data_IF_207200480180
#
_entry.id   IF_207200480180
#
_cell.length_a   1.000
_cell.length_b   1.000
_cell.length_c   1.000
_cell.angle_alpha   90.00
_cell.angle_beta   90.00
_cell.angle_gamma   90.00
#
_symmetry.space_group_name_H-M   'P 1'
#
loop_
_entity.id
_entity.type
_entity.pdbx_description
1 polymer ?
#
# COMPACT_ATOMS: atom_id res chain seq x y z
N UNK A 1 13.04 21.52 5.22
CA UNK A 1 12.36 20.28 4.33
C UNK A 1 12.89 19.27 5.46
N UNK A 2 11.66 18.75 6.39
CA UNK A 2 11.94 17.55 7.25
C UNK A 2 12.45 16.43 6.37
N UNK A 3 13.71 15.70 6.77
CA UNK A 3 14.22 14.82 5.96
C UNK A 3 13.34 13.36 6.43
N UNK A 4 12.94 12.65 5.56
CA UNK A 4 12.45 11.49 5.42
C UNK A 4 13.09 10.04 6.42
N UNK A 5 14.28 9.94 6.14
CA UNK A 5 14.74 9.41 7.16
C UNK A 5 16.47 9.61 6.75
N UNK A 6 17.70 9.01 8.04
CA UNK A 6 18.84 9.55 7.68
C UNK A 6 19.46 8.35 6.33
N UNK A 7 20.16 8.93 5.45
CA UNK A 7 20.85 8.20 4.60
C UNK A 7 22.56 7.47 5.61
N UNK A 8 22.42 6.10 5.57
CA UNK A 8 23.22 5.68 5.76
C UNK A 8 24.41 6.01 5.18
N UNK A 9 25.98 5.65 6.25
CA UNK A 9 27.06 6.64 5.87
C UNK A 9 27.86 5.64 4.58
N UNK A 10 27.28 4.44 3.97
CA UNK A 10 27.74 4.08 2.85
C UNK A 10 26.58 4.35 1.75
N UNK A 11 26.21 4.98 1.78
CA UNK A 11 24.53 5.89 0.39
C UNK A 11 23.48 4.74 0.51
N UNK A 12 23.66 3.74 0.67
CA UNK A 12 22.09 2.76 0.57
C UNK A 12 21.42 2.54 1.65
N UNK A 13 19.94 2.63 1.70
CA UNK A 13 19.38 2.75 2.83
C UNK A 13 18.42 1.18 2.60
N UNK A 14 18.37 0.59 3.76
CA UNK A 14 17.52 -0.59 3.58
C UNK A 14 16.13 -0.78 3.47
N UNK A 15 15.86 -1.45 3.51
CA UNK A 15 13.76 -2.04 2.59
C UNK A 15 13.38 -2.57 3.18
N UNK A 16 11.93 -2.94 3.81
CA UNK A 16 11.24 -3.88 3.96
C UNK A 16 10.23 -3.67 2.27
N UNK A 17 9.71 -4.87 2.22
CA UNK A 17 8.72 -4.57 0.46
C UNK A 17 7.47 -4.92 1.37
N UNK A 18 6.27 -4.49 1.19
CA UNK A 18 4.91 -4.76 1.91
C UNK A 18 4.16 -5.35 0.90
N UNK A 19 3.40 -6.63 0.79
CA UNK A 19 2.81 -6.76 -0.82
C UNK A 19 1.73 -7.37 0.54
N UNK A 20 0.39 -7.85 -0.29
CA UNK A 20 -1.01 -8.00 -0.12
C UNK A 20 -1.29 -9.35 -1.08
N UNK A 21 -0.84 -9.14 -1.86
CA UNK A 21 -1.72 -9.71 -3.56
C UNK A 21 -0.59 -10.10 -4.72
N UNK A 22 -0.96 -9.67 -5.82
CA UNK A 22 0.14 -10.17 -7.26
C UNK A 22 1.31 -9.74 -6.91
N UNK A 23 1.57 -8.43 -5.87
CA UNK A 23 3.03 -8.17 -6.19
C UNK A 23 3.65 -7.37 -7.05
N UNK A 24 3.01 -7.03 -8.19
CA UNK A 24 3.00 -6.47 -9.51
C UNK A 24 4.62 -5.45 -9.37
N UNK A 25 4.35 -4.39 -8.33
CA UNK A 25 4.55 -3.12 -8.06
C UNK A 25 5.99 -3.29 -7.37
N UNK A 26 5.97 -4.65 -6.26
CA UNK A 26 6.99 -5.24 -6.09
C UNK A 26 8.19 -5.79 -6.81
N UNK A 27 7.44 -6.54 -8.17
CA UNK A 27 8.39 -7.23 -8.60
C UNK A 27 9.51 -6.19 -9.97
N UNK A 28 8.59 -4.86 -9.63
CA UNK A 28 9.29 -3.77 -10.70
C UNK A 28 10.08 -3.36 -10.07
N UNK A 29 9.45 -3.23 -9.01
CA UNK A 29 11.12 -1.68 -7.81
C UNK A 29 11.95 -3.40 -7.71
N UNK A 30 11.94 -4.69 -7.13
CA UNK A 30 13.00 -5.43 -7.62
C UNK A 30 13.79 -5.73 -8.57
N UNK A 31 12.98 -5.75 -9.83
CA UNK A 31 13.63 -5.62 -11.05
C UNK A 31 14.41 -4.50 -11.19
N UNK A 32 13.90 -3.04 -10.99
CA UNK A 32 14.88 -2.41 -10.85
C UNK A 32 16.12 -2.30 -10.46
N UNK A 33 15.87 -2.62 -8.98
CA UNK A 33 16.98 -2.53 -8.16
C UNK A 33 18.54 -3.88 -8.87
N UNK A 34 17.64 -4.86 -9.46
CA UNK A 34 18.21 -6.52 -10.11
C UNK A 34 19.23 -5.64 -10.74
N UNK A 35 18.65 -4.45 -11.91
CA UNK A 35 19.58 -4.25 -13.02
C UNK A 35 20.75 -3.69 -13.09
N UNK A 36 21.02 -2.63 -11.66
CA UNK A 36 22.14 -1.89 -11.32
C UNK A 36 22.61 -1.74 -9.56
N UNK A 37 22.50 -2.89 -8.82
CA UNK A 37 22.77 -3.12 -7.20
C UNK A 37 23.79 -2.46 -6.50
N UNK A 38 24.82 -1.91 -7.80
CA UNK A 38 25.85 -1.29 -6.92
C UNK A 38 25.73 0.21 -6.88
N UNK A 39 24.89 0.75 -7.87
CA UNK A 39 24.44 2.25 -8.19
C UNK A 39 23.23 2.18 -7.57
N UNK A 40 22.44 1.27 -6.97
CA UNK A 40 20.87 1.94 -6.26
C UNK A 40 21.06 2.18 -4.89
N UNK A 41 20.27 3.45 -4.91
CA UNK A 41 20.53 3.81 -3.29
C UNK A 41 19.58 2.94 -2.04
N UNK A 42 18.75 1.77 -2.45
CA UNK A 42 18.54 1.72 -1.70
C UNK A 42 19.00 0.12 -1.67
N UNK A 43 18.42 -1.11 -1.05
CA UNK A 43 18.94 -2.55 -0.86
C UNK A 43 17.45 -3.42 0.12
N UNK A 44 17.10 -4.19 -1.11
CA UNK A 44 15.96 -4.76 -0.31
C UNK A 44 16.32 -5.70 0.52
N UNK A 45 15.58 -5.75 1.86
CA UNK A 45 16.24 -6.33 2.91
C UNK A 45 15.01 -7.85 3.07
N UNK A 46 14.04 -7.18 3.00
CA UNK A 46 13.29 -8.42 3.51
C UNK A 46 12.00 -8.10 2.21
N UNK A 47 10.77 -8.97 2.16
CA UNK A 47 9.64 -9.13 1.55
C UNK A 47 8.25 -9.42 2.98
N UNK A 48 7.45 -8.75 3.14
CA UNK A 48 6.44 -8.86 4.13
C UNK A 48 4.78 -9.48 3.59
N UNK A 49 4.51 -10.24 4.20
CA UNK A 49 3.07 -9.91 3.69
C UNK A 49 2.64 -10.46 5.11
N UNK A 50 0.87 -9.76 4.78
CA UNK A 50 -0.04 -10.10 5.62
C UNK A 50 -1.08 -11.31 5.36
N UNK A 51 -0.73 -12.09 3.83
CA UNK A 51 -1.53 -12.96 3.41
C UNK A 51 -0.83 -14.19 3.02
N UNK A 52 0.09 -15.42 3.23
CA UNK A 52 1.06 -15.65 2.56
C UNK A 52 0.55 -16.63 1.56
N UNK A 53 -1.08 -16.74 1.94
CA UNK A 53 -1.59 -18.19 1.11
C UNK A 53 -2.28 -18.04 0.01
N UNK A 54 -2.10 -16.55 -0.03
CA UNK A 54 -3.75 -15.40 -1.10
C UNK A 54 -2.44 -14.39 -1.57
N UNK A 55 -1.22 -14.65 -1.73
CA UNK A 55 -0.63 -13.30 -2.41
C UNK A 55 0.69 -14.59 -3.39
N UNK A 56 1.56 -13.41 -3.82
CA UNK A 56 2.48 -14.00 -5.01
C UNK A 56 3.92 -13.88 -4.09
N UNK A 57 3.91 -13.76 -2.55
CA UNK A 57 5.39 -13.00 -1.80
C UNK A 57 5.84 -14.11 -1.81
N UNK A 58 5.85 -15.63 -1.49
CA UNK A 58 6.94 -16.41 -1.45
C UNK A 58 7.72 -16.91 -2.69
N UNK A 59 7.00 -16.66 -4.01
CA UNK A 59 7.32 -16.37 -5.36
C UNK A 59 8.75 -15.80 -5.46
N UNK A 60 7.70 -14.69 -5.53
CA UNK A 60 8.76 -13.22 -5.51
C UNK A 60 9.98 -13.20 -4.11
N UNK A 61 9.80 -13.72 -3.45
CA UNK A 61 11.19 -14.18 -2.28
C UNK A 61 11.93 -14.61 -2.86
N UNK A 62 11.35 -16.12 -3.44
CA UNK A 62 12.21 -16.95 -3.94
C UNK A 62 13.18 -16.44 -5.19
N UNK A 63 12.09 -15.96 -6.43
CA UNK A 63 12.46 -15.44 -7.38
C UNK A 63 14.10 -14.60 -7.01
N UNK A 64 13.90 -13.55 -6.22
CA UNK A 64 14.85 -12.43 -5.90
C UNK A 64 16.01 -13.00 -4.90
N UNK A 65 15.59 -14.14 -4.23
CA UNK A 65 16.71 -14.73 -3.12
C UNK A 65 16.89 -13.52 -2.33
N UNK A 66 15.69 -13.15 -1.90
CA UNK A 66 15.16 -11.98 -0.57
C UNK A 66 14.39 -12.80 0.31
N UNK A 67 14.65 -12.59 1.60
CA UNK A 67 13.96 -12.95 3.07
C UNK A 67 12.80 -12.83 3.37
N UNK A 68 11.80 -13.70 3.50
CA UNK A 68 10.75 -13.94 3.33
C UNK A 68 10.03 -13.63 5.07
N UNK A 69 9.05 -12.30 5.59
CA UNK A 69 8.36 -12.31 6.57
C UNK A 69 7.31 -12.63 6.22
N UNK A 70 6.25 -13.84 6.60
CA UNK A 70 4.71 -13.93 6.81
C UNK A 70 4.23 -13.86 8.27
N UNK A 71 3.20 -12.50 8.27
CA UNK A 71 2.67 -12.56 9.19
C UNK A 71 1.00 -12.38 9.02
N UNK A 72 0.04 -13.12 9.24
CA UNK A 72 -1.14 -13.68 8.55
C UNK A 72 -2.09 -13.26 9.27
N UNK A 73 -2.93 -11.83 9.03
CA UNK A 73 -3.67 -11.16 9.74
C UNK A 73 -4.97 -12.02 9.81
N UNK A 74 -5.29 -12.80 8.92
CA UNK A 74 -6.94 -13.67 8.96
C UNK A 74 -6.39 -14.53 10.13
N UNK A 75 -5.07 -15.74 9.87
CA UNK A 75 -5.31 -16.15 10.98
C UNK A 75 -4.88 -15.49 12.76
N UNK A 76 -4.15 -14.34 12.78
CA UNK A 76 -4.31 -13.98 13.86
C UNK A 76 -5.41 -13.30 14.70
N UNK A 77 -6.69 -12.76 13.78
CA UNK A 77 -8.03 -12.31 14.10
C UNK A 77 -8.56 -13.48 14.36
N UNK A 78 -8.66 -14.52 13.87
CA UNK A 78 -9.53 -15.81 13.94
C UNK A 78 -8.72 -16.05 15.73
N UNK A 79 -7.36 -16.58 15.77
CA UNK A 79 -7.04 -16.76 17.20
C UNK A 79 -6.94 -15.31 18.19
N UNK A 80 -7.88 -14.28 18.01
CA UNK A 80 -7.97 -13.53 18.73
C UNK A 80 -9.88 -13.36 18.89
N UNK A 81 -10.38 -14.69 18.20
CA UNK A 81 -12.22 -14.82 18.24
C UNK A 81 -12.27 -13.71 17.54
N UNK A 82 -11.63 -13.04 16.58
CA UNK A 82 -12.65 -11.85 15.49
C UNK A 82 -12.89 -12.73 14.52
N UNK A 83 -13.90 -12.86 13.77
CA UNK A 83 -14.48 -13.36 12.53
C UNK A 83 -13.86 -12.10 11.29
N UNK A 84 -13.62 -11.16 11.25
CA UNK A 84 -14.06 -10.32 10.43
C UNK A 84 -12.17 -9.71 11.05
N UNK A 85 -11.67 -8.89 9.97
CA UNK A 85 -10.35 -7.99 9.59
C UNK A 85 -11.11 -6.24 9.77
N UNK A 86 -11.49 -5.91 10.79
CA UNK A 86 -12.06 -4.59 10.74
C UNK A 86 -11.67 -3.83 11.98
N UNK A 87 -11.62 -2.49 11.80
CA UNK A 87 -11.37 -1.40 12.27
C UNK A 87 -13.02 -0.52 13.10
N UNK A 88 -13.89 -1.12 12.78
CA UNK A 88 -15.22 -0.79 12.92
C UNK A 88 -15.34 -0.33 14.62
N UNK A 89 -14.64 -2.01 15.02
CA UNK A 89 -14.96 -2.32 16.58
C UNK A 89 -13.87 -1.99 17.37
N UNK A 90 -13.81 -1.75 18.79
CA UNK A 90 -13.00 -1.24 19.49
C UNK A 90 -12.06 -2.70 19.15
N UNK A 91 -12.31 -3.81 19.40
CA UNK A 91 -11.79 -5.35 19.29
C UNK A 91 -10.93 -5.48 18.36
N UNK A 92 -11.38 -4.77 17.59
CA UNK A 92 -10.77 -5.03 15.96
C UNK A 92 -9.17 -4.13 16.13
N UNK A 93 -9.65 -2.98 16.11
CA UNK A 93 -8.86 -1.84 16.82
C UNK A 93 -7.60 -2.51 17.56
N UNK A 94 -7.93 -3.26 18.68
CA UNK A 94 -6.68 -3.89 20.04
C UNK A 94 -6.15 -4.90 19.08
N UNK A 95 -6.65 -5.44 18.50
CA UNK A 95 -5.97 -6.90 17.40
C UNK A 95 -5.23 -6.57 16.63
N UNK A 96 -5.65 -5.36 15.41
CA UNK A 96 -4.87 -4.31 14.91
C UNK A 96 -3.25 -4.35 15.39
N UNK A 97 -3.48 -3.49 16.46
CA UNK A 97 -2.58 -3.02 17.01
C UNK A 97 -1.65 -3.89 17.21
N UNK A 98 -2.02 -5.35 18.39
CA UNK A 98 -1.37 -6.12 18.62
C UNK A 98 -0.51 -6.92 17.52
N UNK A 99 -1.12 -6.97 16.46
CA UNK A 99 -1.08 -7.70 15.24
C UNK A 99 0.31 -6.68 14.93
N UNK A 100 0.17 -5.74 14.42
CA UNK A 100 0.86 -4.30 14.39
C UNK A 100 2.78 -4.76 14.86
N UNK A 101 2.15 -4.88 16.13
CA UNK A 101 3.37 -5.02 17.26
C UNK A 101 3.74 -6.16 16.97
N UNK A 102 2.90 -7.26 16.65
CA UNK A 102 3.94 -8.77 16.14
C UNK A 102 4.80 -8.80 15.31
N UNK A 103 4.34 -7.87 14.09
CA UNK A 103 4.73 -7.47 12.67
C UNK A 103 6.39 -6.78 12.83
N UNK A 104 6.45 -5.94 13.68
CA UNK A 104 7.35 -5.06 14.30
C UNK A 104 8.43 -5.71 14.94
N UNK A 105 7.66 -6.41 15.42
CA UNK A 105 8.91 -7.59 16.58
C UNK A 105 9.98 -8.40 15.42
N UNK A 106 8.92 -8.74 14.19
CA UNK A 106 9.64 -10.13 13.46
C UNK A 106 10.55 -9.13 12.38
N UNK A 107 10.48 -7.33 12.33
CA UNK A 107 10.90 -6.78 11.51
C UNK A 107 12.31 -6.30 12.31
N UNK A 108 12.50 -6.17 13.73
CA UNK A 108 13.60 -6.51 14.39
C UNK A 108 15.10 -6.98 13.86
N UNK A 109 14.91 -8.10 13.25
CA UNK A 109 15.76 -8.40 12.85
C UNK A 109 16.78 -8.20 11.81
N UNK A 110 16.26 -7.00 10.89
CA UNK A 110 16.62 -6.20 9.94
C UNK A 110 16.87 -5.02 10.38
N UNK A 111 17.78 -4.54 9.79
CA UNK A 111 18.57 -3.08 9.94
C UNK A 111 17.63 -1.72 9.31
N UNK A 112 16.67 -1.55 9.28
CA UNK A 112 15.99 -1.34 8.01
C UNK A 112 15.80 0.24 8.37
N UNK A 113 16.09 1.39 7.16
CA UNK A 113 15.62 2.57 7.38
C UNK A 113 14.44 2.74 6.94
N UNK A 114 13.57 2.39 6.06
CA UNK A 114 12.47 2.83 5.36
C UNK A 114 11.85 1.56 4.81
N UNK A 115 10.18 1.59 4.71
CA UNK A 115 9.43 0.61 4.29
C UNK A 115 8.73 0.99 2.93
N UNK A 116 8.49 -0.01 1.97
CA UNK A 116 7.58 0.19 0.96
C UNK A 116 6.42 -0.53 0.77
N UNK A 117 5.34 0.05 0.84
CA UNK A 117 3.69 -0.80 1.05
C UNK A 117 3.46 -0.28 -0.55
N UNK A 118 3.95 -1.51 -1.40
CA UNK A 118 3.98 -2.23 -2.73
C UNK A 118 2.77 -2.92 -3.17
N UNK A 119 1.44 -2.19 -2.66
CA UNK A 119 0.34 -3.15 -2.54
C UNK A 119 -0.34 -3.89 -1.56
N UNK A 120 0.19 -2.78 -0.16
CA UNK A 120 -0.25 -3.38 1.23
C UNK A 120 -1.32 -3.48 1.70
N UNK A 121 -2.20 -4.21 1.84
CA UNK A 121 -3.96 -3.41 2.28
C UNK A 121 -4.22 -3.41 3.68
N UNK A 122 -4.16 -3.66 4.54
CA UNK A 122 -3.89 -3.86 5.96
C UNK A 122 -3.52 -2.14 6.36
N UNK A 123 -4.51 -1.14 6.85
CA UNK A 123 -3.68 -0.07 7.89
C UNK A 123 -2.81 -0.50 8.97
N UNK A 124 -1.69 -0.05 9.10
CA UNK A 124 -1.10 -0.39 10.49
C UNK A 124 -0.09 0.89 10.63
N UNK A 125 -0.15 0.62 11.93
CA UNK A 125 1.06 2.62 12.43
C UNK A 125 2.39 1.76 13.07
N UNK A 126 2.67 1.03 11.84
CA UNK A 126 4.21 0.81 11.51
C UNK A 126 5.03 1.74 11.53
N UNK A 127 4.11 2.71 10.81
CA UNK A 127 4.55 4.18 9.94
C UNK A 127 5.13 4.93 11.19
N UNK A 128 4.82 4.53 12.46
CA UNK A 128 5.12 5.54 13.79
C UNK A 128 7.18 4.70 14.22
N UNK A 129 7.02 3.67 13.67
CA UNK A 129 8.88 3.32 14.13
C UNK A 129 9.23 3.27 13.03
N UNK A 130 9.14 3.61 11.63
CA UNK A 130 9.54 2.93 10.59
C UNK A 130 9.28 3.88 9.25
N UNK A 131 9.67 5.29 8.49
CA UNK A 131 9.36 5.69 7.44
C UNK A 131 9.00 4.84 6.34
N UNK A 132 7.79 5.37 5.96
CA UNK A 132 7.48 4.66 5.03
C UNK A 132 6.83 5.04 3.82
N UNK A 133 7.00 4.62 2.45
CA UNK A 133 6.07 5.43 1.41
C UNK A 133 5.36 4.23 0.71
N UNK A 134 4.00 4.82 0.14
CA UNK A 134 3.11 4.11 -0.29
C UNK A 134 3.16 4.56 -1.76
N UNK A 135 2.92 3.02 -2.52
CA UNK A 135 2.63 3.10 -4.13
C UNK A 135 0.96 3.27 -4.11
N UNK A 136 0.58 4.14 -4.52
CA UNK A 136 -0.99 4.38 -4.89
C UNK A 136 -1.07 4.18 -6.33
N UNK A 137 -2.62 3.99 -6.23
CA UNK A 137 -2.97 3.86 -7.91
C UNK A 137 -3.32 4.65 -8.26
N UNK A 138 -3.20 6.12 -7.92
CA UNK A 138 -3.92 6.84 -8.53
C UNK A 138 -3.25 8.86 -8.83
N UNK A 139 -3.72 9.29 -9.54
CA UNK A 139 -3.20 10.73 -9.44
C UNK A 139 -3.56 11.56 -8.00
N UNK A 140 -2.97 11.45 -7.06
CA UNK A 140 -3.48 12.50 -5.86
C UNK A 140 -3.44 13.94 -6.09
N UNK A 141 -3.00 14.82 -7.04
CA UNK A 141 -3.36 15.89 -7.29
C UNK A 141 -4.45 16.23 -7.88
N UNK A 142 -5.06 15.02 -8.66
CA UNK A 142 -6.58 15.84 -8.93
C UNK A 142 -7.41 15.47 -7.57
N UNK A 143 -7.97 17.03 -7.54
CA UNK A 143 -8.67 17.54 -6.41
C UNK A 143 -9.98 17.53 -7.07
N UNK A 144 -11.11 17.23 -6.03
CA UNK A 144 -12.66 17.32 -6.50
C UNK A 144 -12.78 18.82 -6.14
N UNK A 145 -14.16 19.72 -6.23
CA UNK A 145 -14.30 21.05 -5.86
C UNK A 145 -14.19 21.59 -4.48
N UNK A 146 -14.11 20.49 -3.43
CA UNK A 146 -13.45 21.37 -2.22
C UNK A 146 -12.52 20.91 -1.93
N UNK A 147 -11.50 21.24 -3.32
CA UNK A 147 -10.02 21.08 -2.67
C UNK A 147 -9.47 19.19 -2.48
N UNK A 148 -9.68 17.99 -2.02
CA UNK A 148 -9.81 17.36 -1.37
C UNK A 148 -8.92 16.02 -2.40
N UNK A 149 -8.65 15.20 -2.05
CA UNK A 149 -7.79 14.32 -3.00
C UNK A 149 -9.16 13.42 -3.88
N UNK A 150 -9.02 13.44 -4.86
CA UNK A 150 -10.23 12.93 -5.80
C UNK A 150 -10.12 11.19 -5.91
N UNK A 151 -9.13 10.66 -6.28
CA UNK A 151 -8.49 9.73 -6.30
C UNK A 151 -7.84 8.80 -5.48
N UNK A 152 -9.07 8.60 -3.94
CA UNK A 152 -8.05 7.84 -3.41
C UNK A 152 -8.70 6.82 -2.60
N UNK A 153 -7.99 5.72 -2.06
CA UNK A 153 -9.02 4.46 -1.40
C UNK A 153 -8.10 3.47 -1.52
N UNK A 154 -8.75 2.31 -1.65
CA UNK A 154 -7.76 1.20 -1.66
C UNK A 154 -8.14 0.26 -3.15
N UNK A 155 -6.93 -0.40 -3.24
CA UNK A 155 -7.31 -1.19 -4.57
C UNK A 155 -7.26 -0.77 -5.74
N UNK A 156 -8.84 -0.70 -6.79
CA UNK A 156 -9.61 -0.47 -7.96
C UNK A 156 -10.29 0.75 -7.88
N UNK A 157 -10.38 0.88 -6.47
CA UNK A 157 -10.88 2.43 -6.45
C UNK A 157 -10.81 4.21 -7.06
N UNK A 158 -9.40 4.32 -7.02
CA UNK A 158 -9.28 5.17 -7.43
C UNK A 158 -8.83 5.17 -9.05
N UNK A 159 -8.91 3.83 -9.63
CA UNK A 159 -8.62 3.71 -11.14
C UNK A 159 -10.09 4.08 -11.47
N UNK A 160 -11.35 3.12 -10.39
CA UNK A 160 -12.75 3.47 -11.14
C UNK A 160 -13.20 4.81 -10.66
N UNK A 161 -12.90 5.57 -9.93
CA UNK A 161 -13.21 6.74 -9.59
C UNK A 161 -12.69 7.66 -11.40
N UNK A 162 -11.09 7.46 -11.04
CA UNK A 162 -10.83 7.95 -12.52
C UNK A 162 -11.57 7.70 -13.63
N UNK A 163 -12.03 6.97 -13.89
CA UNK A 163 -13.30 6.36 -15.00
C UNK A 163 -15.07 6.80 -15.13
N UNK A 164 -15.06 7.04 -13.19
CA UNK A 164 -16.69 7.55 -13.71
C UNK A 164 -16.26 9.22 -13.75
N UNK A 165 -15.53 9.76 -13.54
CA UNK A 165 -14.64 11.47 -13.45
C UNK A 165 -14.60 11.77 -15.13
N UNK A 166 -14.46 10.38 -15.97
CA UNK A 166 -14.22 10.80 -17.55
C UNK A 166 -13.16 11.65 -17.34
N UNK A 167 -11.78 10.65 -16.72
CA UNK A 167 -10.68 11.57 -16.85
C UNK A 167 -9.78 10.95 -17.62
N UNK A 168 -8.99 11.98 -19.03
CA UNK A 168 -8.56 11.73 -19.85
C UNK A 168 -7.10 10.85 -19.78
N UNK A 169 -6.80 10.76 -18.70
CA UNK A 169 -5.10 10.06 -18.12
C UNK A 169 -5.00 9.50 -16.76
N UNK A 170 -4.52 8.92 -16.31
CA UNK A 170 -4.20 8.46 -14.99
C UNK A 170 -2.67 8.68 -15.16
N UNK A 171 -2.27 8.43 -13.62
CA UNK A 171 -1.04 8.04 -13.31
C UNK A 171 -0.90 8.06 -11.96
N UNK A 172 0.22 6.92 -11.42
CA UNK A 172 -0.02 6.27 -9.59
C UNK A 172 1.25 7.49 -9.21
N UNK A 173 0.95 7.84 -8.10
CA UNK A 173 1.80 8.50 -6.98
C UNK A 173 2.41 7.89 -6.08
N UNK A 174 3.75 7.91 -5.59
CA UNK A 174 4.21 7.43 -4.13
C UNK A 174 4.39 8.55 -3.59
N UNK A 175 4.12 8.30 -2.50
CA UNK A 175 3.61 9.14 -1.19
C UNK A 175 4.27 8.58 0.37
N UNK A 176 4.38 9.99 1.24
CA UNK A 176 4.99 9.31 2.59
C UNK A 176 3.60 8.86 2.92
N UNK A 177 3.62 7.66 3.88
CA UNK A 177 2.49 6.97 4.48
C UNK A 177 2.73 7.76 5.98
N UNK A 178 1.46 8.33 6.36
CA UNK A 178 1.06 8.26 7.54
C UNK A 178 0.68 7.45 8.58
N UNK A 179 0.52 7.63 9.87
CA UNK A 179 -0.12 6.80 10.53
C UNK A 179 -1.75 6.80 10.84
N UNK A 180 -2.73 6.29 10.83
CA UNK A 180 -3.89 6.30 10.24
C UNK A 180 -4.39 6.88 11.78
N UNK A 181 -5.26 7.31 11.67
CA UNK A 181 -6.14 7.61 12.93
C UNK A 181 -7.70 6.98 13.39
N UNK A 182 -8.14 6.38 14.14
CA UNK A 182 -9.66 5.87 14.43
C UNK A 182 -10.35 6.34 13.62
N UNK A 183 -10.38 7.44 13.26
CA UNK A 183 -11.71 8.30 12.02
C UNK A 183 -11.16 7.86 11.20
N UNK A 184 -9.71 6.99 9.95
CA UNK A 184 -9.51 6.98 9.26
C UNK A 184 -8.68 8.19 8.21
N UNK A 185 -8.35 9.44 9.24
CA UNK A 185 -8.04 10.44 8.91
C UNK A 185 -6.22 9.93 8.40
N UNK A 186 -5.40 10.35 7.51
CA UNK A 186 -4.09 10.16 7.26
C UNK A 186 -4.14 9.37 5.58
N UNK A 187 -5.05 8.36 5.76
CA UNK A 187 -5.10 7.46 4.71
C UNK A 187 -4.84 8.41 3.31
N UNK A 188 -3.98 7.94 2.57
CA UNK A 188 -3.55 8.72 1.02
C UNK A 188 -2.90 10.23 1.17
N UNK A 189 -3.51 10.74 2.85
CA UNK A 189 -2.49 12.48 2.58
C UNK A 189 -1.74 12.50 2.89
N UNK A 190 -0.54 12.07 2.99
CA UNK A 190 0.71 12.08 2.75
C UNK A 190 1.55 12.74 1.29
N UNK A 191 2.69 13.55 1.92
CA UNK A 191 3.39 14.15 0.78
C UNK A 191 3.61 13.19 -0.73
N UNK A 192 3.01 13.52 -1.78
CA UNK A 192 3.50 13.02 -2.83
C UNK A 192 5.03 13.45 -3.00
N UNK A 193 5.89 11.96 -3.19
CA UNK A 193 7.43 12.05 -3.56
C UNK A 193 7.58 11.90 -4.57
N UNK A 194 6.83 10.98 -5.37
CA UNK A 194 7.03 11.14 -7.09
C UNK A 194 5.59 10.70 -7.82
N UNK A 195 5.81 10.31 -9.21
CA UNK A 195 4.42 10.02 -9.58
C UNK A 195 5.51 9.09 -11.58
N UNK A 196 4.13 8.51 -11.59
CA UNK A 196 4.65 7.82 -13.02
C UNK A 196 4.40 8.75 -14.11
N UNK A 197 4.68 8.36 -15.28
CA UNK A 197 4.53 9.24 -16.52
C UNK A 197 2.56 8.97 -16.86
N UNK A 198 2.22 9.71 -17.58
CA UNK A 198 0.63 10.02 -17.50
C UNK A 198 0.31 8.66 -18.56
N UNK A 199 -0.69 7.90 -18.28
CA UNK A 199 -1.54 6.86 -19.07
C UNK A 199 -2.66 7.02 -19.40
N UNK A 200 -3.08 7.38 -20.48
CA UNK A 200 -4.23 7.55 -21.04
C UNK A 200 -4.90 6.26 -20.95
N UNK A 201 -6.57 7.25 -20.45
CA UNK A 201 -7.37 6.14 -20.31
C UNK A 201 -8.24 5.90 -21.53
N UNK A 202 -8.28 4.75 -22.30
CA UNK A 202 -9.20 4.34 -23.56
C UNK A 202 -10.78 4.03 -23.10
N UNK A 203 -11.58 4.57 -23.28
CA UNK A 203 -13.38 4.62 -23.35
C UNK A 203 -13.91 3.80 -24.08
N UNK A 204 -12.91 3.40 -25.27
CA UNK A 204 -13.37 2.37 -26.72
C UNK A 204 -14.26 1.34 -25.95
N UNK A 205 -15.57 1.29 -26.17
CA UNK A 205 -16.15 -0.08 -25.47
C UNK A 205 -16.85 0.55 -24.23
N UNK A 206 -16.53 1.17 -23.43
CA UNK A 206 -17.33 1.54 -22.40
C UNK A 206 -18.38 2.39 -22.33
N UNK A 207 -19.51 1.64 -21.77
CA UNK A 207 -20.40 2.32 -21.24
C UNK A 207 -21.05 2.60 -19.86
N UNK A 208 -20.68 4.05 -20.27
CA UNK A 208 -19.97 4.74 -18.93
C UNK A 208 -21.27 4.86 -17.79
N UNK A 209 -22.10 4.88 -18.42
CA UNK A 209 -23.72 4.86 -17.72
C UNK A 209 -23.89 3.99 -16.56
N UNK A 210 -24.02 2.57 -17.29
CA UNK A 210 -23.54 1.50 -16.88
C UNK A 210 -22.67 1.20 -15.86
N UNK A 211 -21.48 1.66 -15.66
CA UNK A 211 -20.56 1.70 -15.30
C UNK A 211 -20.48 2.07 -14.06
N UNK A 212 -21.03 3.16 -13.94
CA UNK A 212 -21.12 4.84 -12.71
C UNK A 212 -22.64 3.72 -11.79
N UNK A 213 -23.43 3.05 -12.14
CA UNK A 213 -24.75 2.17 -12.01
C UNK A 213 -24.13 1.31 -11.33
N UNK A 214 -23.31 0.30 -11.81
CA UNK A 214 -22.62 -0.64 -11.23
C UNK A 214 -21.84 -0.59 -10.28
N UNK A 215 -20.99 0.64 -10.00
CA UNK A 215 -20.13 1.36 -9.12
C UNK A 215 -21.31 2.10 -7.82
N UNK A 216 -21.97 2.64 -7.67
CA UNK A 216 -23.12 2.94 -6.98
C UNK A 216 -23.86 2.16 -6.17
N UNK A 217 -24.08 1.13 -7.19
CA UNK A 217 -24.55 -0.47 -6.23
C UNK A 217 -23.92 -0.77 -5.59
N UNK A 218 -22.90 -1.19 -5.45
CA UNK A 218 -21.40 -1.67 -4.82
C UNK A 218 -21.23 -1.19 -3.85
N UNK A 219 -21.18 0.22 -3.94
CA UNK A 219 -20.82 1.29 -2.65
C UNK A 219 -22.12 1.68 -1.89
N UNK A 220 -23.31 1.45 -2.29
CA UNK A 220 -24.38 0.98 -1.58
C UNK A 220 -24.45 -0.28 -0.29
N UNK A 221 -24.35 -1.27 -1.09
CA UNK A 221 -23.49 -2.84 -0.37
C UNK A 221 -22.56 -2.64 0.77
N UNK A 222 -21.98 -1.66 0.49
CA UNK A 222 -20.84 -1.64 1.26
C UNK A 222 -20.91 -0.70 2.47
N UNK A 223 -22.07 0.02 2.51
CA UNK A 223 -22.55 0.54 3.71
C UNK A 223 -23.28 -0.01 4.48
N UNK A 224 -24.12 -1.38 4.15
CA UNK A 224 -25.21 -2.08 4.45
C UNK A 224 -24.66 -2.82 5.29
N UNK A 225 -23.29 -2.95 4.76
CA UNK A 225 -22.64 -4.54 5.75
C UNK A 225 -21.80 -3.76 6.76
#
# INVERSE_FOLDING_TARGET
>A
MKKFFEIPPNGKARTAIFISGSGTNAVKILEFWQKDPENCNFIPSCIVTDRPERCAARDIAKQFNIPLIEHDIFTFYKEAGLKTISLASEEGRIAREAWTKGLITKLEQFPLEFAIFAGFIPLCNITEKLPCLNVHPGDLTVVDDNKQRLLVGLHAIPIELAVINNLDHMRTAVIVASAYSSSGAGIDEGSIIGQSPEVDIDFKNTDLESYKSIYAQRQGKAKDA
#
